data_IF_217588482358
#
_entry.id   IF_217588482358
#
_cell.length_a   1.000
_cell.length_b   1.000
_cell.length_c   1.000
_cell.angle_alpha   90.00
_cell.angle_beta   90.00
_cell.angle_gamma   90.00
#
_symmetry.space_group_name_H-M   'P 1'
#
loop_
_entity.id
_entity.type
_entity.pdbx_description
1 polymer ?
#
# COMPACT_ATOMS: atom_id res chain seq x y z
N UNK A 1 -48.10 -10.97 -4.76
CA UNK A 1 -46.66 -11.25 -5.13
C UNK A 1 -45.31 -10.40 -5.11
N UNK A 2 -44.50 -10.72 -4.36
CA UNK A 2 -43.53 -9.61 -4.23
C UNK A 2 -42.98 -9.25 -5.66
N UNK A 3 -42.47 -8.58 -5.91
CA UNK A 3 -42.00 -7.93 -7.51
C UNK A 3 -40.68 -8.32 -7.60
N UNK A 4 -40.31 -8.53 -9.15
CA UNK A 4 -39.28 -9.48 -9.01
C UNK A 4 -38.01 -8.66 -8.42
N UNK A 5 -37.58 -7.55 -8.71
CA UNK A 5 -37.06 -6.52 -7.73
C UNK A 5 -36.98 -6.48 -6.80
N UNK A 6 -38.21 -6.74 -5.65
CA UNK A 6 -37.71 -7.05 -4.44
C UNK A 6 -37.41 -7.76 -3.80
N UNK A 7 -37.65 -9.15 -4.58
CA UNK A 7 -36.72 -10.16 -4.22
C UNK A 7 -35.72 -10.89 -4.36
N UNK A 8 -34.64 -10.23 -5.86
CA UNK A 8 -33.35 -10.23 -5.91
C UNK A 8 -32.93 -9.10 -4.59
N UNK A 9 -33.39 -8.07 -4.50
CA UNK A 9 -32.65 -7.14 -2.57
C UNK A 9 -32.88 -7.99 -1.58
N UNK A 10 -34.14 -8.77 -1.15
CA UNK A 10 -34.18 -9.57 -0.29
C UNK A 10 -32.79 -11.11 -0.25
N UNK A 11 -32.96 -11.36 -1.27
CA UNK A 11 -31.91 -12.26 -1.73
C UNK A 11 -30.29 -11.83 -1.80
N UNK A 12 -30.10 -10.62 -1.88
CA UNK A 12 -29.05 -10.00 -1.63
C UNK A 12 -28.41 -9.91 -0.22
N UNK A 13 -29.55 -9.21 0.26
CA UNK A 13 -29.47 -9.23 1.69
C UNK A 13 -29.23 -10.23 2.97
N UNK A 14 -29.84 -11.42 2.53
CA UNK A 14 -29.39 -13.09 3.02
C UNK A 14 -28.06 -13.20 2.81
N UNK A 15 -27.54 -12.96 1.58
CA UNK A 15 -25.85 -13.56 1.07
C UNK A 15 -25.08 -12.71 1.86
N UNK A 16 -25.40 -11.83 2.01
CA UNK A 16 -24.23 -10.64 2.87
C UNK A 16 -24.37 -10.88 4.54
N UNK A 17 -25.60 -11.29 5.14
CA UNK A 17 -25.72 -11.65 6.41
C UNK A 17 -24.73 -12.43 6.93
N UNK A 18 -25.27 -13.73 6.04
CA UNK A 18 -24.76 -15.48 5.86
C UNK A 18 -23.13 -15.05 5.84
N UNK A 19 -22.06 -14.56 4.37
CA UNK A 19 -21.11 -14.18 4.59
C UNK A 19 -20.78 -13.35 5.18
N UNK A 20 -21.22 -12.06 6.40
CA UNK A 20 -21.07 -11.51 7.40
C UNK A 20 -20.46 -12.67 8.92
N UNK A 21 -21.89 -13.25 9.00
CA UNK A 21 -21.51 -14.65 10.03
C UNK A 21 -20.13 -15.22 9.69
N UNK A 22 -19.13 -14.86 9.17
CA UNK A 22 -17.52 -15.70 8.67
C UNK A 22 -18.25 -17.22 8.02
N UNK A 23 -19.19 -17.62 6.95
CA UNK A 23 -19.28 -18.62 6.43
C UNK A 23 -18.74 -18.35 5.25
N UNK A 24 -17.95 -19.25 4.49
CA UNK A 24 -17.79 -19.17 3.13
C UNK A 24 -18.40 -19.71 2.02
N UNK A 25 -17.85 -19.03 0.96
CA UNK A 25 -18.98 -18.96 -0.26
C UNK A 25 -19.71 -20.02 -0.81
N UNK A 26 -19.32 -21.57 -0.18
CA UNK A 26 -19.61 -23.16 -0.36
C UNK A 26 -20.75 -22.86 0.81
N UNK A 27 -20.59 -22.87 1.78
CA UNK A 27 -21.91 -22.77 3.21
C UNK A 27 -23.08 -21.42 2.46
N UNK A 28 -22.56 -20.57 2.35
CA UNK A 28 -23.85 -19.38 1.57
C UNK A 28 -24.44 -19.88 0.71
N UNK A 29 -23.72 -21.15 -0.39
CA UNK A 29 -24.43 -21.48 -1.35
C UNK A 29 -25.49 -22.42 -0.79
N UNK A 30 -24.79 -23.40 -0.40
CA UNK A 30 -25.78 -24.28 0.32
C UNK A 30 -27.32 -24.26 1.25
N UNK A 31 -26.81 -23.07 1.70
CA UNK A 31 -27.61 -22.02 2.52
C UNK A 31 -28.62 -21.77 1.92
N UNK A 32 -28.69 -21.35 0.40
CA UNK A 32 -29.34 -20.36 -0.01
C UNK A 32 -29.98 -20.96 -1.60
N UNK A 33 -29.42 -22.22 -2.47
CA UNK A 33 -29.48 -23.54 -2.57
C UNK A 33 -28.96 -22.53 -3.86
N UNK A 34 -27.89 -21.49 -4.08
CA UNK A 34 -27.89 -20.65 -4.98
C UNK A 34 -26.31 -21.58 -5.52
N UNK A 35 -26.08 -21.51 -6.90
CA UNK A 35 -24.65 -21.61 -7.90
C UNK A 35 -23.47 -20.85 -7.26
N UNK A 36 -22.62 -21.31 -6.51
CA UNK A 36 -21.07 -20.54 -5.88
C UNK A 36 -21.07 -19.41 -6.96
N UNK A 37 -21.05 -19.30 -8.06
CA UNK A 37 -20.69 -18.10 -8.54
C UNK A 37 -21.55 -17.30 -8.85
N UNK A 38 -23.18 -17.16 -8.96
CA UNK A 38 -24.00 -16.19 -8.60
C UNK A 38 -23.49 -15.43 -7.29
N UNK A 39 -23.33 -16.32 -6.30
CA UNK A 39 -22.82 -16.01 -4.85
C UNK A 39 -21.47 -14.91 -4.59
N UNK A 40 -20.75 -15.34 -5.93
CA UNK A 40 -19.70 -14.98 -5.97
C UNK A 40 -19.91 -13.22 -7.04
N UNK A 41 -20.74 -12.90 -7.29
CA UNK A 41 -21.18 -11.93 -8.71
C UNK A 41 -21.98 -10.83 -7.46
N UNK A 42 -22.22 -10.78 -6.09
CA UNK A 42 -22.89 -9.91 -5.24
C UNK A 42 -21.83 -9.35 -4.76
N UNK A 43 -22.40 -8.25 -4.84
CA UNK A 43 -21.37 -6.57 -3.81
C UNK A 43 -21.13 -7.19 -2.67
N UNK A 44 -19.86 -7.05 -2.36
CA UNK A 44 -19.68 -7.35 -1.19
C UNK A 44 -18.85 -6.73 0.15
N UNK A 45 -18.99 -5.70 -0.36
CA UNK A 45 -18.73 -4.04 0.44
C UNK A 45 -19.83 -2.89 1.04
N UNK A 46 -19.67 -2.88 2.48
CA UNK A 46 -20.47 -1.94 2.73
C UNK A 46 -20.53 -0.64 2.72
N UNK A 47 -19.88 -0.35 1.37
CA UNK A 47 -19.65 1.28 0.66
C UNK A 47 -20.89 1.07 -0.21
N UNK A 48 -21.58 0.09 -0.66
CA UNK A 48 -22.43 0.34 -1.83
C UNK A 48 -23.90 0.18 -1.29
N UNK A 49 -24.16 0.09 0.05
CA UNK A 49 -25.44 -0.18 0.54
C UNK A 49 -25.76 1.73 1.37
N UNK A 50 -24.88 2.12 0.90
CA UNK A 50 -25.05 3.73 1.83
C UNK A 50 -25.40 4.46 0.83
N UNK A 51 -25.30 3.85 -1.00
CA UNK A 51 -25.72 5.05 -1.78
C UNK A 51 -27.29 4.54 -2.17
N UNK A 52 -27.90 3.52 -1.91
CA UNK A 52 -29.33 3.30 -1.72
C UNK A 52 -29.81 3.79 -0.89
N UNK A 53 -29.43 4.51 0.40
CA UNK A 53 -30.43 4.82 1.41
C UNK A 53 -31.13 6.04 1.20
N UNK A 54 -30.08 7.18 0.82
CA UNK A 54 -29.94 8.38 1.22
C UNK A 54 -31.14 9.13 -0.19
N UNK A 55 -31.74 8.20 -0.80
CA UNK A 55 -32.78 8.70 -1.79
C UNK A 55 -34.26 8.93 -0.89
N UNK A 56 -35.17 9.11 -0.13
CA UNK A 56 -36.29 8.98 0.06
C UNK A 56 -36.52 10.65 1.18
N UNK A 57 -36.97 11.44 1.21
CA UNK A 57 -37.02 12.73 1.37
C UNK A 57 -38.62 13.09 1.82
N UNK A 58 -38.33 11.88 3.30
CA UNK A 58 -39.82 12.44 4.31
C UNK A 58 -39.56 11.43 5.53
N UNK A 59 -39.44 12.66 6.39
CA UNK A 59 -40.22 12.16 7.67
C UNK A 59 -38.92 12.28 8.90
N UNK A 60 -38.80 14.01 9.26
CA UNK A 60 -39.19 14.84 10.32
C UNK A 60 -38.69 14.28 11.79
N UNK A 61 -37.72 14.50 12.85
CA UNK A 61 -37.59 14.94 14.02
C UNK A 61 -38.78 14.34 15.01
N UNK A 62 -38.59 13.30 15.64
CA UNK A 62 -38.50 13.41 17.09
C UNK A 62 -38.21 12.05 17.79
N UNK A 63 -37.15 11.97 18.06
CA UNK A 63 -36.52 10.32 18.59
C UNK A 63 -35.09 9.89 19.03
N UNK A 64 -34.35 11.31 19.21
CA UNK A 64 -32.84 11.58 19.77
C UNK A 64 -33.16 11.83 20.69
N UNK A 65 -33.40 10.91 21.87
CA UNK A 65 -32.61 11.10 22.89
C UNK A 65 -32.54 9.93 24.18
N UNK A 66 -33.00 8.86 23.65
CA UNK A 66 -33.09 7.58 25.04
C UNK A 66 -32.55 6.08 24.93
N UNK A 67 -31.84 5.94 23.95
CA UNK A 67 -30.60 5.12 24.00
C UNK A 67 -29.33 5.12 23.60
N UNK A 68 -28.83 6.37 23.76
CA UNK A 68 -27.08 6.35 24.01
C UNK A 68 -26.70 5.68 25.22
N UNK A 69 -27.33 5.17 26.29
CA UNK A 69 -26.89 4.53 27.52
C UNK A 69 -27.23 3.12 28.07
N UNK A 70 -26.93 2.54 26.71
CA UNK A 70 -26.80 0.70 26.91
C UNK A 70 -26.05 0.05 26.26
N UNK A 71 -25.03 0.63 25.60
CA UNK A 71 -24.22 -0.08 24.65
C UNK A 71 -23.13 0.55 24.63
N UNK A 72 -22.14 0.50 25.65
CA UNK A 72 -20.57 0.08 26.02
C UNK A 72 -20.20 -1.01 26.30
N UNK A 73 -19.21 -1.75 25.85
CA UNK A 73 -18.41 -3.33 26.06
C UNK A 73 -18.93 -4.26 25.75
N UNK A 74 -19.19 -4.67 24.58
CA UNK A 74 -18.31 -6.31 24.42
C UNK A 74 -17.64 -6.62 23.09
N UNK A 75 -16.18 -6.63 23.56
CA UNK A 75 -15.74 -7.16 22.49
C UNK A 75 -15.28 -6.41 21.10
N UNK A 76 -13.80 -5.70 20.93
CA UNK A 76 -12.93 -5.54 19.39
C UNK A 76 -13.38 -5.02 18.74
N UNK A 77 -13.09 -4.05 18.19
CA UNK A 77 -13.13 -3.47 17.07
C UNK A 77 -11.66 -4.10 16.33
N UNK A 78 -11.85 -4.97 14.77
CA UNK A 78 -10.88 -4.89 14.17
C UNK A 78 -10.96 -3.73 13.32
N UNK A 79 -9.67 -3.02 13.85
CA UNK A 79 -9.35 -1.81 12.75
C UNK A 79 -9.02 -2.01 11.11
N UNK A 80 -10.28 -1.26 10.61
CA UNK A 80 -10.54 -1.41 9.02
C UNK A 80 -9.36 -0.44 9.23
N UNK A 81 -8.93 -0.40 7.97
CA UNK A 81 -7.84 0.80 7.14
C UNK A 81 -8.95 2.58 7.70
N UNK A 82 -7.99 3.07 8.50
CA UNK A 82 -8.32 4.69 8.84
C UNK A 82 -9.06 5.77 7.79
N UNK A 83 -10.10 6.15 7.79
CA UNK A 83 -10.33 6.68 6.53
C UNK A 83 -9.90 7.93 6.26
N UNK A 84 -8.59 8.12 6.88
CA UNK A 84 -7.78 9.48 6.71
C UNK A 84 -7.02 9.73 5.52
N UNK A 85 -7.35 8.49 4.46
CA UNK A 85 -5.89 8.28 3.41
C UNK A 85 -5.06 7.78 3.65
N UNK A 86 -4.49 7.72 2.33
CA UNK A 86 -2.77 6.79 2.27
C UNK A 86 -2.33 8.05 1.48
N UNK A 87 -0.93 7.43 1.49
CA UNK A 87 0.06 8.21 0.30
C UNK A 87 0.72 7.38 0.36
N UNK A 88 0.91 6.78 -1.52
CA UNK A 88 2.25 6.27 -2.17
C UNK A 88 3.61 7.00 -2.41
N UNK A 89 4.60 6.30 -1.94
CA UNK A 89 5.73 7.23 -1.76
C UNK A 89 6.83 5.93 -2.54
N UNK A 90 7.58 6.54 -3.20
CA UNK A 90 8.78 5.97 -3.72
C UNK A 90 9.88 7.00 -3.18
N UNK A 91 11.00 5.89 -2.39
CA UNK A 91 12.56 6.20 -2.09
C UNK A 91 13.57 5.33 -2.44
N UNK A 92 14.93 6.39 -2.08
CA UNK A 92 16.26 4.91 -2.85
C UNK A 92 17.15 5.84 -1.76
N UNK A 93 17.93 4.58 -1.26
CA UNK A 93 19.28 5.13 -0.47
C UNK A 93 19.95 4.19 -0.92
N UNK A 94 21.49 4.44 -0.01
CA UNK A 94 22.78 3.74 -0.52
C UNK A 94 23.35 4.15 0.97
N UNK A 95 24.59 3.20 0.75
CA UNK A 95 25.03 3.46 2.41
C UNK A 95 25.62 4.54 2.88
N UNK A 96 25.73 5.53 1.70
CA UNK A 96 26.40 6.88 2.29
C UNK A 96 24.66 7.83 2.83
N UNK A 97 23.55 7.16 3.04
CA UNK A 97 22.47 7.58 3.64
C UNK A 97 21.23 7.82 2.60
N UNK A 98 20.39 8.34 3.34
CA UNK A 98 19.14 8.28 1.96
C UNK A 98 19.07 9.37 0.69
N UNK A 99 18.49 8.52 -0.04
CA UNK A 99 18.62 9.72 -1.49
C UNK A 99 17.21 10.20 -1.31
N UNK A 100 16.71 10.67 -2.33
CA UNK A 100 14.95 11.09 -2.65
C UNK A 100 14.06 10.22 -2.57
N UNK A 101 13.28 11.36 -1.93
CA UNK A 101 11.68 10.44 -1.82
C UNK A 101 10.79 11.32 -2.98
N UNK A 102 9.86 10.44 -3.15
CA UNK A 102 8.75 11.04 -4.59
C UNK A 102 7.78 10.59 -4.30
N UNK A 103 6.98 11.50 -3.56
CA UNK A 103 5.37 10.99 -3.60
C UNK A 103 4.10 10.64 -5.04
N UNK A 104 3.90 9.69 -4.70
CA UNK A 104 2.69 9.57 -6.13
C UNK A 104 1.59 9.62 -5.96
N UNK A 105 0.94 10.33 -7.43
CA UNK A 105 -0.40 10.81 -7.19
C UNK A 105 -0.95 9.48 -7.88
N UNK A 106 -2.12 9.03 -7.10
CA UNK A 106 -2.14 7.51 -8.08
C UNK A 106 -2.36 6.14 -8.29
N UNK A 107 -2.38 5.66 -8.95
CA UNK A 107 -2.39 4.67 -9.33
C UNK A 107 -0.77 4.15 -9.94
N UNK A 108 0.59 3.78 -9.80
CA UNK A 108 1.88 3.26 -10.74
C UNK A 108 1.25 2.24 -11.36
N UNK A 109 2.13 2.74 -12.66
CA UNK A 109 1.89 2.53 -13.83
C UNK A 109 3.82 2.42 -14.25
N UNK A 110 4.11 1.60 -15.54
CA UNK A 110 5.49 1.60 -15.94
C UNK A 110 6.22 2.97 -16.33
N UNK A 111 5.09 3.23 -17.21
CA UNK A 111 5.63 5.21 -17.52
C UNK A 111 5.75 6.34 -16.23
N UNK A 112 4.69 6.20 -15.06
CA UNK A 112 4.72 6.93 -13.95
C UNK A 112 6.11 6.26 -13.11
N UNK A 113 6.56 5.24 -13.24
CA UNK A 113 7.79 4.44 -12.31
C UNK A 113 9.40 5.03 -13.35
N UNK A 114 8.78 4.94 -14.79
CA UNK A 114 10.02 5.29 -15.36
C UNK A 114 10.13 6.73 -15.04
N UNK A 115 9.31 7.93 -15.06
CA UNK A 115 9.34 9.41 -14.72
C UNK A 115 9.89 8.92 -13.57
N UNK A 116 10.05 8.42 -12.47
CA UNK A 116 10.12 8.45 -11.24
C UNK A 116 11.23 8.57 -11.21
N UNK A 117 11.96 7.23 -11.71
CA UNK A 117 13.47 7.21 -11.60
C UNK A 117 14.49 7.94 -12.24
N UNK A 118 13.71 8.70 -13.71
CA UNK A 118 14.31 9.56 -14.79
C UNK A 118 14.40 10.99 -13.43
N UNK A 119 13.70 11.48 -13.03
CA UNK A 119 13.59 12.75 -11.94
C UNK A 119 14.21 12.71 -10.79
N UNK A 120 14.88 10.90 -10.01
CA UNK A 120 14.86 11.16 -8.95
C UNK A 120 16.30 10.67 -8.43
N UNK A 121 16.26 9.35 -9.47
CA UNK A 121 17.85 8.19 -9.22
C UNK A 121 19.47 8.87 -9.75
N UNK A 122 19.25 10.02 -10.57
CA UNK A 122 20.39 10.41 -11.23
C UNK A 122 21.02 11.56 -9.95
N UNK A 123 19.92 12.34 -9.72
CA UNK A 123 20.07 13.57 -8.46
C UNK A 123 20.60 12.79 -7.18
N UNK A 124 19.83 11.58 -6.31
CA UNK A 124 20.11 11.21 -5.65
C UNK A 124 21.48 10.29 -5.71
N UNK A 125 22.32 9.92 -6.52
CA UNK A 125 23.62 9.66 -7.08
C UNK A 125 24.35 10.28 -6.86
N UNK A 126 24.08 11.92 -6.88
CA UNK A 126 24.97 13.15 -7.01
C UNK A 126 24.67 13.34 -5.69
N UNK A 127 23.80 13.80 -4.94
CA UNK A 127 23.54 14.31 -3.86
C UNK A 127 24.06 13.45 -2.72
N UNK A 128 24.14 11.86 -3.04
CA UNK A 128 24.94 10.77 -2.24
C UNK A 128 26.27 10.63 -2.31
N UNK A 129 26.84 11.65 -3.36
CA UNK A 129 28.22 11.37 -4.17
C UNK A 129 29.21 9.99 -4.03
N UNK A 130 27.80 8.91 -4.92
CA UNK A 130 28.17 7.84 -5.12
C UNK A 130 29.24 7.21 -6.63
N UNK A 131 30.11 6.63 -6.70
CA UNK A 131 31.21 6.42 -7.54
C UNK A 131 29.71 6.12 -8.81
N UNK A 132 31.00 6.39 -10.27
CA UNK A 132 30.30 6.20 -11.49
C UNK A 132 29.88 4.95 -11.94
N UNK A 133 30.35 3.46 -10.78
CA UNK A 133 29.94 2.59 -10.47
C UNK A 133 28.80 1.81 -10.24
N UNK A 134 27.92 2.83 -9.82
CA UNK A 134 26.19 2.25 -9.08
C UNK A 134 25.55 1.70 -9.91
N UNK A 135 25.00 0.91 -8.87
CA UNK A 135 24.04 -0.80 -8.98
C UNK A 135 22.80 -0.34 -8.56
N UNK A 136 21.89 -0.57 -9.72
CA UNK A 136 20.18 0.27 -9.47
C UNK A 136 19.45 -1.31 -8.68
N UNK A 137 19.54 -1.27 -7.33
CA UNK A 137 18.35 -2.52 -6.89
C UNK A 137 17.05 -2.10 -7.03
N UNK A 138 16.13 -2.79 -7.52
CA UNK A 138 14.70 -2.67 -7.56
C UNK A 138 14.45 -4.30 -7.47
N UNK A 139 12.90 -4.47 -6.34
CA UNK A 139 12.04 -5.74 -6.70
C UNK A 139 11.72 -6.09 -7.79
N UNK A 140 11.28 -7.36 -8.22
CA UNK A 140 10.66 -8.05 -8.92
C UNK A 140 9.11 -7.62 -9.44
N UNK A 141 8.67 -6.79 -8.75
CA UNK A 141 7.25 -6.02 -9.37
C UNK A 141 6.97 -6.23 -10.70
N UNK A 142 6.10 -6.55 -11.16
CA UNK A 142 5.53 -6.60 -12.64
C UNK A 142 6.10 -5.01 -13.93
N UNK A 143 5.58 -4.24 -12.64
CA UNK A 143 5.87 -2.66 -13.65
C UNK A 143 7.01 -2.32 -13.57
N UNK A 144 8.35 -3.27 -12.78
CA UNK A 144 9.84 -2.42 -12.60
C UNK A 144 10.78 -3.37 -13.63
N UNK A 145 9.70 -4.95 -13.43
CA UNK A 145 10.33 -6.08 -14.68
C UNK A 145 9.76 -5.93 -16.05
N UNK A 146 8.71 -5.04 -16.24
CA UNK A 146 7.93 -5.09 -17.56
C UNK A 146 9.00 -4.62 -18.76
N UNK A 147 8.77 -4.96 -19.70
CA UNK A 147 9.53 -4.89 -20.96
C UNK A 147 9.82 -3.46 -20.90
N UNK A 148 8.59 -2.60 -21.12
CA UNK A 148 8.93 -1.29 -21.08
C UNK A 148 10.24 -0.78 -20.00
N UNK A 149 9.87 -0.60 -18.82
CA UNK A 149 10.54 -0.32 -18.09
C UNK A 149 12.35 -0.74 -18.15
N UNK A 150 12.18 -2.37 -18.54
CA UNK A 150 13.42 -2.43 -18.74
C UNK A 150 14.33 -2.41 -20.14
N UNK A 151 13.49 -2.15 -20.72
CA UNK A 151 14.33 -1.00 -22.21
C UNK A 151 14.91 0.26 -22.26
N UNK A 152 13.82 0.60 -20.84
CA UNK A 152 13.80 2.07 -20.62
C UNK A 152 15.34 2.23 -19.76
N UNK A 153 15.67 1.33 -18.76
CA UNK A 153 16.47 1.34 -17.89
C UNK A 153 17.89 0.98 -18.62
N UNK A 154 17.96 -0.11 -19.76
CA UNK A 154 18.42 -0.36 -20.59
C UNK A 154 19.25 1.03 -21.42
N UNK A 155 18.14 1.56 -22.15
CA UNK A 155 18.26 3.15 -22.72
C UNK A 155 19.04 4.13 -22.45
N UNK A 156 18.77 4.24 -21.03
CA UNK A 156 19.40 5.16 -19.50
C UNK A 156 20.78 5.18 -19.19
N UNK A 157 21.30 3.94 -19.55
CA UNK A 157 22.65 3.46 -18.96
C UNK A 157 22.76 3.39 -17.69
N UNK A 158 21.68 2.52 -17.33
CA UNK A 158 21.49 2.35 -15.90
C UNK A 158 21.58 0.81 -15.59
N UNK A 159 22.60 0.22 -14.74
CA UNK A 159 22.75 -0.74 -14.16
C UNK A 159 21.83 -1.19 -13.38
N UNK A 160 21.31 -2.19 -13.71
CA UNK A 160 20.50 -2.90 -12.77
C UNK A 160 21.21 -4.15 -11.90
N UNK A 161 20.94 -4.72 -10.84
CA UNK A 161 21.01 -5.70 -9.89
C UNK A 161 20.16 -6.70 -10.14
N UNK A 162 20.94 -8.26 -10.69
CA UNK A 162 19.35 -9.13 -10.91
C UNK A 162 19.44 -9.46 -9.52
N UNK A 163 18.12 -9.51 -9.22
CA UNK A 163 17.50 -9.97 -7.94
C UNK A 163 17.17 -11.51 -7.79
N UNK A 164 16.99 -12.14 -7.23
CA UNK A 164 16.53 -13.34 -7.34
C UNK A 164 14.77 -13.27 -7.16
N UNK A 165 13.69 -14.23 -7.54
CA UNK A 165 12.53 -14.08 -7.41
C UNK A 165 12.58 -14.42 -6.21
N UNK A 166 11.14 -13.65 -5.31
CA UNK A 166 10.31 -14.34 -4.22
C UNK A 166 11.30 -14.01 -2.51
N UNK A 167 12.23 -13.00 -3.09
CA UNK A 167 12.64 -12.62 -1.75
C UNK A 167 12.50 -11.30 -1.17
N UNK A 168 11.25 -11.11 -1.34
CA UNK A 168 10.98 -9.60 -0.58
C UNK A 168 11.37 -8.93 0.83
N UNK A 169 11.64 -10.40 1.82
CA UNK A 169 12.15 -10.09 2.94
C UNK A 169 13.85 -9.73 3.00
N UNK A 170 14.33 -9.65 1.72
CA UNK A 170 16.17 -9.36 1.24
C UNK A 170 16.18 -8.11 1.12
N UNK A 171 14.72 -6.87 0.66
CA UNK A 171 14.99 -5.72 0.63
C UNK A 171 15.57 -4.69 1.61
N UNK A 172 16.93 -4.35 1.90
CA UNK A 172 17.33 -3.70 3.03
C UNK A 172 16.40 -2.68 3.00
N UNK A 173 15.47 -1.70 2.17
CA UNK A 173 14.90 -0.85 2.32
C UNK A 173 13.53 -0.67 2.96
N UNK A 174 13.16 -2.10 3.12
CA UNK A 174 11.78 -2.60 3.84
C UNK A 174 11.88 -1.95 5.38
N UNK A 175 13.61 -2.47 5.94
CA UNK A 175 13.69 -1.89 7.16
C UNK A 175 13.84 -0.41 7.29
N UNK A 176 14.21 0.75 6.27
CA UNK A 176 13.86 1.73 6.69
C UNK A 176 12.32 2.81 6.80
N UNK A 177 11.50 1.87 5.35
CA UNK A 177 9.95 1.97 5.35
C UNK A 177 9.29 1.82 6.98
N UNK A 178 9.94 0.23 7.66
CA UNK A 178 9.24 0.11 9.17
C UNK A 178 9.69 1.50 9.50
N UNK A 179 10.79 1.97 9.95
CA UNK A 179 11.41 3.26 10.61
C UNK A 179 10.67 4.17 10.80
N UNK A 180 10.36 4.56 8.92
CA UNK A 180 9.69 5.89 8.56
C UNK A 180 8.23 5.77 8.99
N UNK A 181 7.74 4.22 9.23
CA UNK A 181 6.29 4.11 9.32
C UNK A 181 6.25 4.53 10.49
N UNK A 182 7.15 4.11 11.71
CA UNK A 182 7.03 4.31 13.34
C UNK A 182 7.22 5.91 13.73
N UNK A 183 8.19 6.63 12.77
CA UNK A 183 8.30 7.76 13.49
C UNK A 183 6.95 9.17 12.59
N UNK A 184 6.71 8.63 11.85
CA UNK A 184 5.57 9.23 10.79
C UNK A 184 4.09 9.44 11.95
N UNK A 185 3.89 7.74 11.95
CA UNK A 185 2.93 7.26 12.53
C UNK A 185 2.98 8.16 14.65
N UNK A 186 4.33 8.46 14.91
CA UNK A 186 4.39 8.88 16.50
C UNK A 186 3.80 10.70 16.60
N UNK A 187 3.98 11.28 14.71
CA UNK A 187 3.47 12.50 14.44
C UNK A 187 2.22 12.79 14.21
N UNK A 188 0.94 11.98 14.35
CA UNK A 188 -0.24 11.35 14.07
C UNK A 188 -0.96 12.71 13.14
N UNK A 189 -0.23 12.30 11.90
CA UNK A 189 -1.08 13.53 11.18
C UNK A 189 -2.32 13.41 10.86
N UNK A 190 -2.91 14.61 11.14
CA UNK A 190 -4.07 14.82 10.41
C UNK A 190 -4.93 14.73 8.85
N UNK A 191 -4.11 15.08 8.15
CA UNK A 191 -4.25 15.08 6.85
C UNK A 191 -3.73 14.55 5.95
N UNK A 192 -3.57 14.12 5.01
CA UNK A 192 -2.82 13.31 3.67
C UNK A 192 -1.47 14.33 3.60
N UNK A 193 -2.05 15.92 3.13
CA UNK A 193 -0.73 16.87 3.15
C UNK A 193 0.28 16.80 4.18
N UNK A 194 -0.14 16.97 5.57
CA UNK A 194 0.66 16.49 6.67
C UNK A 194 1.25 15.53 6.61
N UNK A 195 0.69 14.27 6.09
CA UNK A 195 1.43 13.05 6.12
C UNK A 195 2.53 12.98 5.17
N UNK A 196 2.28 13.15 3.95
CA UNK A 196 2.84 13.49 2.72
C UNK A 196 4.30 14.82 3.26
N UNK A 197 4.27 15.63 4.30
CA UNK A 197 5.29 16.57 4.60
C UNK A 197 5.93 15.37 5.72
N UNK A 198 5.48 14.53 6.47
CA UNK A 198 6.16 14.42 7.49
C UNK A 198 6.79 13.28 6.59
N UNK A 199 6.27 12.75 5.99
CA UNK A 199 7.36 11.38 5.13
C UNK A 199 8.55 11.93 4.32
N UNK A 200 8.58 13.13 4.55
CA UNK A 200 9.70 13.85 3.66
C UNK A 200 10.54 14.26 4.59
N UNK A 201 9.79 15.00 5.33
CA UNK A 201 10.75 15.66 6.92
C UNK A 201 11.26 14.28 7.44
N UNK A 202 10.52 13.64 7.68
CA UNK A 202 11.31 12.23 8.47
C UNK A 202 12.32 11.29 7.59
N UNK A 203 11.74 11.23 6.44
CA UNK A 203 12.75 10.77 5.66
C UNK A 203 14.33 11.53 5.35
N UNK A 204 14.61 12.38 5.23
CA UNK A 204 15.66 13.83 5.64
C UNK A 204 16.59 13.40 6.82
N UNK A 205 15.68 12.69 7.74
CA UNK A 205 16.46 12.97 9.04
C UNK A 205 17.07 11.37 9.60
N UNK A 206 16.82 10.22 8.02
CA UNK A 206 17.29 9.41 8.36
C UNK A 206 18.73 9.39 8.51
N UNK A 207 19.19 8.62 9.62
CA UNK A 207 21.26 8.56 9.70
C UNK A 207 22.24 7.98 8.81
N UNK A 208 22.80 8.76 8.18
CA UNK A 208 23.64 7.67 7.32
C UNK A 208 24.03 6.73 7.76
N UNK A 209 24.56 6.51 9.16
CA UNK A 209 24.73 5.22 10.13
C UNK A 209 23.69 4.31 9.73
N UNK A 210 22.62 4.46 9.64
CA UNK A 210 21.41 3.58 10.04
C UNK A 210 21.41 2.94 8.64
N UNK A 211 22.15 3.85 7.39
CA UNK A 211 21.87 3.06 5.93
C UNK A 211 23.11 2.43 5.97
N UNK A 212 23.97 2.83 6.33
CA UNK A 212 25.45 1.96 6.21
C UNK A 212 25.19 1.05 6.86
N UNK A 213 24.48 0.63 8.05
CA UNK A 213 24.76 -0.85 8.99
C UNK A 213 23.74 -1.49 8.01
N UNK A 214 22.40 -0.98 7.53
CA UNK A 214 21.73 -1.43 6.41
C UNK A 214 22.61 -2.66 5.80
N UNK A 215 23.42 -2.00 4.90
CA UNK A 215 24.15 -1.95 3.76
C UNK A 215 24.84 -3.53 4.18
N UNK A 216 25.65 -3.09 4.99
CA UNK A 216 26.66 -3.67 6.17
C UNK A 216 26.47 -4.97 6.17
N UNK A 217 25.12 -5.36 6.76
CA UNK A 217 24.59 -6.00 7.38
C UNK A 217 24.04 -7.66 6.36
N UNK A 218 23.78 -7.21 5.40
CA UNK A 218 23.01 -7.78 4.15
C UNK A 218 23.95 -8.69 3.39
N UNK A 219 24.35 -9.83 4.03
CA UNK A 219 25.16 -10.69 3.76
C UNK A 219 24.10 -11.86 2.90
N UNK A 220 24.54 -12.28 1.42
CA UNK A 220 23.43 -13.57 1.41
C UNK A 220 24.79 -14.76 0.54
N UNK A 221 24.56 -15.81 1.17
CA UNK A 221 25.39 -16.60 0.92
C UNK A 221 26.71 -16.46 1.37
N UNK A 222 27.43 -15.09 2.22
CA UNK A 222 28.31 -15.22 2.95
C UNK A 222 29.09 -14.32 2.11
N UNK A 223 28.52 -13.84 1.05
CA UNK A 223 29.40 -12.95 0.22
C UNK A 223 28.61 -11.42 0.75
N UNK A 224 28.84 -10.61 0.97
CA UNK A 224 28.28 -9.21 0.40
C UNK A 224 27.69 -8.56 -0.70
N UNK A 225 26.71 -9.13 -0.75
CA UNK A 225 25.56 -8.55 -2.08
C UNK A 225 25.49 -7.25 -2.72
N UNK A 226 25.09 -6.29 -1.11
CA UNK A 226 25.18 -4.82 -1.70
C UNK A 226 27.23 -4.49 -1.46
N UNK A 227 27.67 -3.72 -2.00
CA UNK A 227 28.73 -2.88 -1.73
C UNK A 227 28.50 -1.13 -1.36
N UNK A 228 29.21 -0.52 -1.45
CA UNK A 228 29.09 0.76 -0.65
C UNK A 228 28.78 1.65 -1.75
N UNK A 229 28.27 1.09 -3.31
CA UNK A 229 27.95 1.53 -4.57
C UNK A 229 26.55 1.74 -4.99
N UNK A 230 25.74 0.37 -4.12
CA UNK A 230 24.78 0.23 -4.51
C UNK A 230 23.66 1.45 -4.14
N UNK A 231 22.71 1.74 -5.20
CA UNK A 231 21.38 2.46 -4.82
C UNK A 231 20.07 1.31 -4.42
N UNK A 232 19.62 1.33 -3.58
CA UNK A 232 18.51 0.52 -3.45
C UNK A 232 17.27 1.05 -3.26
N UNK A 233 15.98 1.30 -4.26
CA UNK A 233 14.93 1.27 -4.16
C UNK A 233 13.58 0.52 -4.09
N UNK A 234 12.80 0.96 -3.39
CA UNK A 234 10.92 0.42 -3.39
C UNK A 234 10.31 1.29 -3.20
N UNK A 235 9.13 1.23 -3.27
CA UNK A 235 8.29 1.52 -3.20
C UNK A 235 7.37 1.59 -1.56
N UNK A 236 6.39 2.19 -1.04
CA UNK A 236 5.49 2.04 0.37
C UNK A 236 4.35 1.79 -0.39
N UNK A 237 3.32 1.14 -0.27
CA UNK A 237 1.75 0.60 -0.16
C UNK A 237 1.34 0.34 1.27
N UNK A 238 0.55 0.95 1.01
CA UNK A 238 -0.62 1.05 2.82
C UNK A 238 -0.98 -0.11 3.12
#
# INVERSE_FOLDING_TARGET
MPRPKEIQKEMRKKVIEIYQSGKGYKAISKALGLPRTTVRNYPKSAATINQEVTKDPTTTSKGLQASLASVKKKNIIPTVKYGGGSVMVWGCFAASGPGRLAVINGTMNSAVYQKILKENVRPSVCDLKLKRTWVLQQDNDPKHTSKSTSEWLKKNKMKTLEWPSQSPDLNPIEMLWHDLKKVVHARKPCNVAELQQFCKDEWAKIPPQRCNRLIASYQLGGKHFFTQGHVVLDFVFP
#
